data_IF_063133955172
#
_entry.id   IF_063133955172
#
_cell.length_a   1.000
_cell.length_b   1.000
_cell.length_c   1.000
_cell.angle_alpha   90.00
_cell.angle_beta   90.00
_cell.angle_gamma   90.00
#
_symmetry.space_group_name_H-M   'P 1'
#
loop_
_entity.id
_entity.type
_entity.pdbx_description
1 polymer ?
#
# COMPACT_ATOMS: atom_id res chain seq x y z
N UNK A 1 -14.35 47.69 57.82
CA UNK A 1 -14.60 47.38 56.46
C UNK A 1 -13.81 46.70 56.09
N UNK A 2 -13.75 45.32 55.44
CA UNK A 2 -13.19 44.19 55.13
C UNK A 2 -13.04 44.10 53.83
N UNK A 3 -12.59 44.57 53.03
CA UNK A 3 -12.81 43.92 51.65
C UNK A 3 -12.43 42.45 51.41
N UNK A 4 -13.25 41.44 50.66
CA UNK A 4 -12.60 40.03 50.52
C UNK A 4 -12.19 40.60 48.85
N UNK A 5 -10.99 40.36 48.75
CA UNK A 5 -10.71 39.83 46.90
C UNK A 5 -10.99 38.27 46.70
N UNK A 6 -11.64 38.03 45.97
CA UNK A 6 -12.04 36.94 45.48
C UNK A 6 -10.62 36.79 44.40
N UNK A 7 -9.91 35.69 44.67
CA UNK A 7 -8.46 35.19 43.44
C UNK A 7 -9.24 34.23 42.72
N UNK A 8 -10.15 34.25 41.24
CA UNK A 8 -10.31 33.37 40.58
C UNK A 8 -9.57 33.00 39.86
N UNK A 9 -8.83 31.42 40.50
CA UNK A 9 -8.32 30.51 40.22
C UNK A 9 -8.38 30.29 38.64
N UNK A 10 -7.63 30.03 37.24
CA UNK A 10 -7.81 30.00 35.94
C UNK A 10 -7.47 28.57 35.99
N UNK A 11 -7.85 27.67 36.24
CA UNK A 11 -7.87 26.30 35.83
C UNK A 11 -7.31 26.13 34.49
N UNK A 12 -6.06 26.00 34.27
CA UNK A 12 -5.79 25.76 32.67
C UNK A 12 -5.88 24.35 32.50
N UNK A 13 -7.21 23.84 32.03
CA UNK A 13 -7.13 22.19 31.39
C UNK A 13 -6.05 21.94 30.12
N UNK A 14 -5.08 21.20 30.71
CA UNK A 14 -4.06 20.55 30.13
C UNK A 14 -4.88 19.62 29.88
N UNK A 15 -5.29 19.50 28.05
CA UNK A 15 -5.38 18.85 27.61
C UNK A 15 -4.39 17.86 26.94
N UNK A 16 -4.38 16.50 27.50
CA UNK A 16 -3.33 15.62 27.18
C UNK A 16 -3.21 15.50 25.36
N UNK A 17 -1.91 16.10 24.67
CA UNK A 17 -2.12 16.30 23.37
C UNK A 17 -1.96 14.38 22.78
N UNK A 18 -2.78 13.97 22.56
CA UNK A 18 -2.09 12.19 21.75
C UNK A 18 -1.51 12.42 20.63
N UNK A 19 -0.54 11.60 20.73
CA UNK A 19 0.30 11.08 20.14
C UNK A 19 0.04 11.00 18.39
N UNK A 20 -0.06 11.86 17.43
CA UNK A 20 -0.40 11.94 16.10
C UNK A 20 0.95 11.13 15.75
N UNK A 21 0.15 9.58 15.55
CA UNK A 21 0.32 8.33 14.84
C UNK A 21 0.85 9.12 13.90
N UNK A 22 2.40 9.30 13.23
CA UNK A 22 2.44 9.52 11.66
C UNK A 22 1.75 8.26 11.31
N UNK A 23 1.29 8.20 10.65
CA UNK A 23 0.90 7.12 10.07
C UNK A 23 1.57 7.19 8.71
N UNK A 24 2.64 6.23 8.27
CA UNK A 24 3.17 5.54 7.66
C UNK A 24 2.50 5.62 6.43
N UNK A 25 2.04 6.49 5.75
CA UNK A 25 1.25 6.53 4.19
C UNK A 25 2.41 5.01 3.50
N UNK A 26 1.96 3.99 3.57
CA UNK A 26 2.53 3.38 2.16
C UNK A 26 2.58 3.94 1.19
N UNK A 27 3.64 4.21 0.60
CA UNK A 27 3.57 4.58 -0.87
C UNK A 27 3.80 3.66 -1.53
N UNK A 28 2.17 3.84 -2.61
CA UNK A 28 2.35 2.77 -3.90
C UNK A 28 3.25 3.06 -5.12
N UNK A 29 3.66 2.15 -5.71
CA UNK A 29 4.49 1.97 -6.71
C UNK A 29 3.45 3.06 -7.30
N UNK A 30 3.99 3.72 -8.22
CA UNK A 30 3.09 4.83 -9.08
C UNK A 30 3.58 5.55 -9.98
N UNK A 31 3.14 5.56 -11.18
CA UNK A 31 3.83 6.06 -12.76
C UNK A 31 3.40 7.50 -12.67
N UNK A 32 4.71 8.19 -12.46
CA UNK A 32 4.67 9.51 -11.95
C UNK A 32 3.59 10.61 -12.66
N UNK A 33 3.99 10.14 -14.64
CA UNK A 33 3.55 10.94 -15.03
C UNK A 33 1.87 10.52 -15.53
N UNK A 34 1.67 9.35 -15.40
CA UNK A 34 0.31 9.06 -15.36
C UNK A 34 -0.78 8.90 -13.98
N UNK A 35 -0.53 9.24 -13.01
CA UNK A 35 -0.93 8.89 -11.63
C UNK A 35 -1.32 7.36 -11.33
N UNK A 36 -0.74 6.21 -12.10
CA UNK A 36 -1.76 4.83 -12.04
C UNK A 36 -0.51 3.77 -10.64
N UNK A 37 -1.35 3.61 -10.81
CA UNK A 37 -0.87 2.87 -9.73
C UNK A 37 -0.65 1.00 -10.05
N UNK A 38 1.15 0.67 -9.85
CA UNK A 38 1.46 -0.26 -10.71
C UNK A 38 1.09 0.02 -11.81
N UNK A 39 1.74 0.29 -12.52
CA UNK A 39 1.61 0.80 -14.28
C UNK A 39 0.41 0.28 -15.10
N UNK A 40 -1.06 0.65 -14.27
CA UNK A 40 -2.10 0.33 -14.64
C UNK A 40 -2.69 -0.98 -14.67
N UNK A 41 -2.28 -1.99 -14.41
CA UNK A 41 -2.39 -3.54 -14.35
C UNK A 41 -3.60 -3.20 -13.16
N UNK A 42 -3.92 -4.07 -13.27
CA UNK A 42 -5.41 -4.56 -12.31
C UNK A 42 -5.00 -5.83 -11.35
N UNK A 43 -4.76 -5.22 -10.20
CA UNK A 43 -4.12 -5.88 -8.77
C UNK A 43 -5.33 -7.44 -8.41
N UNK A 44 -6.57 -7.10 -9.09
CA UNK A 44 -7.32 -8.35 -8.67
C UNK A 44 -7.12 -9.50 -9.65
N UNK A 45 -6.70 -9.43 -10.67
CA UNK A 45 -6.41 -10.26 -12.01
C UNK A 45 -5.24 -11.08 -11.62
N UNK A 46 -4.84 -10.75 -10.90
CA UNK A 46 -3.37 -11.31 -9.92
C UNK A 46 -4.16 -12.91 -9.57
N UNK A 47 -5.57 -12.84 -8.76
CA UNK A 47 -5.86 -13.68 -7.48
C UNK A 47 -6.70 -14.32 -8.72
N UNK A 48 -7.25 -14.04 -9.43
CA UNK A 48 -8.72 -14.52 -10.59
C UNK A 48 -8.34 -14.78 -11.41
N UNK A 49 -7.21 -14.74 -12.09
CA UNK A 49 -7.02 -14.81 -13.34
C UNK A 49 -5.55 -15.50 -13.45
N UNK A 50 -4.75 -15.52 -12.53
CA UNK A 50 -3.19 -16.32 -12.73
C UNK A 50 -2.87 -15.05 -13.61
N UNK A 51 -2.77 -13.90 -13.70
CA UNK A 51 -2.20 -13.58 -14.86
C UNK A 51 -1.89 -11.69 -14.53
N UNK A 52 -0.73 -11.26 -15.23
CA UNK A 52 -0.88 -10.13 -14.94
C UNK A 52 -1.43 -9.33 -16.05
N UNK A 53 -2.50 -8.77 -15.90
CA UNK A 53 -3.59 -8.31 -16.84
C UNK A 53 -3.54 -6.74 -16.88
N UNK A 54 -3.89 -6.08 -18.21
CA UNK A 54 -4.01 -4.50 -18.08
C UNK A 54 -5.38 -4.33 -17.25
N UNK A 55 -5.36 -3.30 -16.64
CA UNK A 55 -6.59 -2.31 -16.41
C UNK A 55 -7.05 -1.77 -17.75
N UNK A 56 -8.40 -0.89 -17.18
CA UNK A 56 -9.12 -0.66 -18.47
C UNK A 56 -9.57 0.89 -17.92
N UNK A 57 -9.47 2.26 -18.45
CA UNK A 57 -9.66 3.23 -18.42
C UNK A 57 -11.13 3.35 -17.93
N UNK A 58 -12.27 2.92 -18.22
CA UNK A 58 -13.55 2.50 -17.73
C UNK A 58 -13.43 2.51 -16.79
N UNK A 59 -12.65 1.44 -15.80
CA UNK A 59 -12.64 1.03 -14.57
C UNK A 59 -11.43 1.65 -14.02
N UNK A 60 -11.66 2.46 -12.76
CA UNK A 60 -10.72 2.87 -12.26
C UNK A 60 -11.43 3.29 -10.77
N UNK A 61 -10.52 3.21 -9.73
CA UNK A 61 -10.89 3.74 -8.13
C UNK A 61 -9.40 4.66 -7.74
N UNK A 62 -9.65 5.91 -7.20
CA UNK A 62 -8.95 6.98 -6.53
C UNK A 62 -8.61 6.03 -4.91
N UNK A 63 -7.25 5.69 -4.75
CA UNK A 63 -7.22 5.31 -2.89
C UNK A 63 -5.58 5.16 -3.27
N UNK A 64 -5.16 5.83 -1.51
CA UNK A 64 -4.01 6.48 -1.68
C UNK A 64 -3.31 7.47 -2.33
N UNK A 65 -4.03 7.95 -2.77
CA UNK A 65 -3.54 9.59 -3.50
C UNK A 65 -3.07 8.69 -4.90
N UNK A 66 -3.31 7.58 -5.56
CA UNK A 66 -3.06 6.75 -6.48
C UNK A 66 -4.25 6.30 -7.33
N UNK A 67 -4.59 6.31 -8.73
CA UNK A 67 -5.60 5.99 -9.52
C UNK A 67 -5.06 4.06 -9.93
N UNK A 68 -6.16 3.48 -9.47
CA UNK A 68 -5.62 1.98 -9.54
C UNK A 68 -6.39 2.25 -11.34
N UNK A 69 -6.33 0.82 -12.17
CA UNK A 69 -7.22 0.48 -13.26
C UNK A 69 -7.10 -0.69 -13.08
N UNK A 70 -8.85 -1.26 -13.48
CA UNK A 70 -9.48 -2.57 -13.26
C UNK A 70 -9.96 -3.07 -15.10
N UNK A 71 -9.87 -4.34 -15.08
CA UNK A 71 -10.42 -5.30 -16.39
C UNK A 71 -11.68 -4.87 -16.98
N UNK A 72 -12.64 -4.73 -15.65
CA UNK A 72 -14.31 -4.92 -15.08
C UNK A 72 -14.44 -4.40 -14.24
N UNK A 73 -15.83 -4.36 -13.96
CA UNK A 73 -16.45 -3.79 -12.67
C UNK A 73 -16.31 -4.92 -11.49
N UNK A 74 -16.64 -6.07 -11.69
CA UNK A 74 -16.26 -7.13 -10.38
C UNK A 74 -15.03 -7.14 -9.97
N UNK A 75 -13.84 -6.51 -10.62
CA UNK A 75 -12.64 -6.67 -10.47
C UNK A 75 -12.06 -5.05 -9.75
N UNK A 76 -12.98 -4.17 -10.18
CA UNK A 76 -12.95 -2.84 -9.50
C UNK A 76 -13.76 -2.95 -7.88
N UNK A 77 -14.82 -3.41 -7.81
CA UNK A 77 -15.79 -3.61 -6.94
C UNK A 77 -15.16 -4.34 -5.83
N UNK A 78 -14.41 -5.40 -6.02
CA UNK A 78 -13.42 -6.05 -5.12
C UNK A 78 -12.38 -5.33 -4.73
N UNK A 79 -11.82 -5.21 -5.24
CA UNK A 79 -10.86 -4.04 -5.11
C UNK A 79 -11.36 -2.92 -3.81
N UNK A 80 -12.30 -2.63 -4.28
CA UNK A 80 -12.61 -1.38 -3.24
C UNK A 80 -13.20 -1.71 -1.92
N UNK A 81 -14.04 -2.83 -2.01
CA UNK A 81 -14.57 -3.51 -0.52
C UNK A 81 -12.70 -4.43 0.58
N UNK A 82 -12.46 -4.50 -0.55
CA UNK A 82 -10.89 -5.01 0.25
C UNK A 82 -9.26 -5.05 -0.81
N UNK A 83 -9.18 -3.24 -0.78
CA UNK A 83 -7.90 -3.22 -1.12
C UNK A 83 -6.91 -4.00 -0.14
N UNK A 84 -7.14 -3.75 0.79
CA UNK A 84 -5.89 -4.73 2.19
C UNK A 84 -5.62 -6.28 1.54
N UNK A 85 -6.68 -7.09 0.45
CA UNK A 85 -6.23 -8.59 0.38
C UNK A 85 -5.68 -8.09 -1.26
N UNK A 86 -6.06 -6.68 -2.13
CA UNK A 86 -5.84 -7.41 -3.76
C UNK A 86 -4.55 -6.14 -3.99
N UNK A 87 -4.58 -5.27 -2.85
CA UNK A 87 -3.06 -4.37 -3.02
C UNK A 87 -1.84 -5.28 -3.17
N UNK A 88 -0.94 -4.68 -3.68
CA UNK A 88 0.42 -5.55 -3.50
C UNK A 88 0.84 -5.04 -2.25
N UNK A 89 1.75 -6.24 -1.43
CA UNK A 89 2.51 -5.89 -0.20
C UNK A 89 3.42 -4.96 -0.77
N UNK A 90 3.90 -4.21 0.02
CA UNK A 90 5.12 -3.14 0.37
C UNK A 90 4.57 -1.78 -0.66
N UNK A 91 3.48 -1.74 -1.02
CA UNK A 91 2.67 -0.72 -2.41
C UNK A 91 3.61 -1.15 -3.62
N UNK A 92 3.63 -3.02 -3.90
CA UNK A 92 4.32 -3.00 -4.90
C UNK A 92 5.66 -3.25 -5.12
N UNK A 93 5.94 -2.03 -3.85
CA UNK A 93 8.08 -2.26 -3.98
C UNK A 93 8.69 -4.08 -4.06
N UNK A 94 9.54 -4.14 -4.89
CA UNK A 94 10.58 -5.34 -4.63
C UNK A 94 10.96 -5.65 -3.00
N UNK A 95 10.25 -6.70 -2.64
CA UNK A 95 10.53 -6.78 -1.24
C UNK A 95 12.39 -7.71 -0.98
N UNK A 96 13.07 -7.98 -2.27
CA UNK A 96 14.20 -8.50 -1.94
C UNK A 96 15.01 -7.49 -1.72
N UNK A 97 14.64 -6.42 -2.75
CA UNK A 97 15.51 -5.47 -2.08
C UNK A 97 15.41 -4.36 -0.86
N UNK A 98 14.40 -4.15 -0.93
CA UNK A 98 13.25 -3.79 0.66
C UNK A 98 14.73 -4.03 1.94
N UNK A 99 14.64 -5.60 1.85
CA UNK A 99 15.86 -5.80 3.30
C UNK A 99 16.94 -5.41 3.00
N UNK A 100 17.47 -4.53 1.81
CA UNK A 100 19.11 -4.70 1.44
C UNK A 100 18.80 -2.87 1.77
N UNK A 101 17.99 -2.32 2.11
CA UNK A 101 17.69 -1.25 2.52
C UNK A 101 17.67 -0.13 1.08
N UNK A 102 17.20 -0.86 0.23
CA UNK A 102 17.06 -0.20 -2.04
C UNK A 102 15.97 -0.20 -1.59
N UNK A 103 14.86 0.61 -2.32
CA UNK A 103 13.37 0.71 -2.90
C UNK A 103 13.87 0.68 -4.41
N UNK A 104 13.38 -0.21 -4.76
CA UNK A 104 13.07 -0.56 -6.21
C UNK A 104 11.71 -0.68 -6.21
N UNK A 105 10.89 -0.48 -7.56
CA UNK A 105 9.40 -0.71 -8.15
C UNK A 105 9.34 -2.05 -8.63
N UNK A 106 8.77 -2.79 -8.18
CA UNK A 106 8.67 -3.48 -8.89
C UNK A 106 7.96 -3.66 -10.05
N UNK A 107 8.12 -4.36 -11.21
CA UNK A 107 7.74 -4.47 -12.29
C UNK A 107 6.59 -5.26 -12.40
N UNK A 108 5.02 -4.84 -13.07
CA UNK A 108 3.73 -6.02 -12.87
C UNK A 108 3.92 -7.69 -13.62
N UNK A 109 4.79 -7.43 -14.24
CA UNK A 109 4.95 -8.77 -15.22
C UNK A 109 6.00 -9.51 -14.21
N UNK A 110 6.43 -9.48 -12.95
CA UNK A 110 7.20 -10.43 -12.14
C UNK A 110 6.63 -10.59 -10.92
N UNK A 111 5.76 -11.16 -10.49
CA UNK A 111 4.77 -11.69 -9.31
C UNK A 111 4.74 -13.01 -9.20
N UNK A 112 4.22 -12.71 -7.62
CA UNK A 112 3.69 -14.46 -7.15
C UNK A 112 2.55 -13.77 -6.57
N UNK A 113 1.75 -14.79 -5.93
CA UNK A 113 0.84 -14.92 -4.90
C UNK A 113 0.99 -16.05 -4.26
N UNK A 114 1.26 -15.23 -2.63
CA UNK A 114 1.92 -16.62 -1.94
C UNK A 114 0.97 -16.13 -0.13
N UNK A 115 0.53 -17.12 -0.07
CA UNK A 115 -0.24 -17.14 1.42
C UNK A 115 -1.62 -16.27 1.66
N UNK A 116 -2.48 -15.96 -0.10
CA UNK A 116 -3.03 -14.76 -0.51
C UNK A 116 -2.73 -13.53 -0.51
N UNK A 117 -1.38 -13.16 -0.66
CA UNK A 117 -1.15 -11.84 -0.58
C UNK A 117 -0.27 -11.85 -2.21
N UNK A 118 -0.35 -10.80 -2.71
CA UNK A 118 0.36 -10.04 -3.87
C UNK A 118 1.81 -9.21 -3.59
N UNK A 119 2.85 -10.28 -4.22
CA UNK A 119 4.41 -9.47 -4.42
C UNK A 119 5.27 -9.06 -5.79
N UNK A 120 5.40 -8.06 -5.88
CA UNK A 120 5.71 -7.70 -7.17
C UNK A 120 7.47 -7.25 -7.17
N UNK A 121 8.25 -7.78 -8.18
CA UNK A 121 10.10 -7.88 -8.04
C UNK A 121 10.13 -6.85 -9.02
N UNK A 122 11.46 -6.41 -9.04
CA UNK A 122 12.14 -5.71 -10.19
C UNK A 122 12.43 -6.40 -11.21
N UNK A 123 13.23 -7.76 -10.98
CA UNK A 123 13.67 -8.46 -11.87
C UNK A 123 13.46 -10.53 -11.76
N UNK A 124 13.41 -11.06 -12.57
CA UNK A 124 12.45 -12.59 -12.39
C UNK A 124 13.45 -12.99 -11.85
N UNK A 125 14.45 -12.67 -11.52
CA UNK A 125 15.30 -14.14 -10.49
C UNK A 125 15.14 -13.15 -9.59
N UNK A 126 14.66 -12.12 -8.70
CA UNK A 126 14.04 -12.12 -7.16
C UNK A 126 12.95 -12.46 -6.88
N UNK A 127 11.83 -12.83 -8.34
CA UNK A 127 10.52 -13.38 -8.01
C UNK A 127 10.74 -14.86 -7.46
N UNK A 128 12.13 -15.43 -8.33
CA UNK A 128 12.35 -17.03 -8.01
C UNK A 128 12.88 -17.10 -6.46
N UNK A 129 13.66 -16.20 -6.24
CA UNK A 129 14.87 -16.09 -5.07
C UNK A 129 13.58 -16.28 -3.87
N UNK A 130 12.59 -15.18 -4.04
CA UNK A 130 11.47 -14.73 -3.32
C UNK A 130 10.37 -16.32 -2.68
N UNK A 131 10.37 -16.84 -3.91
CA UNK A 131 9.29 -17.78 -4.58
C UNK A 131 9.51 -19.05 -3.55
N UNK A 132 11.43 -19.40 -3.87
CA UNK A 132 11.98 -20.50 -3.03
C UNK A 132 12.43 -20.54 -1.53
N UNK A 133 12.37 -19.21 -0.86
CA UNK A 133 12.60 -18.75 0.13
C UNK A 133 11.20 -17.44 0.79
N UNK A 134 10.36 -17.16 0.71
CA UNK A 134 9.97 -15.83 1.08
C UNK A 134 9.81 -16.12 2.77
N UNK A 135 9.92 -16.61 3.37
CA UNK A 135 10.40 -16.36 5.30
C UNK A 135 11.76 -15.73 5.44
N UNK A 136 12.70 -15.94 4.65
CA UNK A 136 13.95 -15.09 4.61
C UNK A 136 13.92 -13.86 3.98
N UNK A 137 12.88 -13.14 3.59
CA UNK A 137 12.67 -11.78 3.33
C UNK A 137 11.75 -11.45 3.70
N UNK A 138 10.60 -11.85 4.33
CA UNK A 138 9.69 -11.29 4.96
C UNK A 138 9.71 -11.58 6.89
N UNK A 139 10.49 -11.95 7.28
CA UNK A 139 11.00 -11.51 8.50
C UNK A 139 12.32 -10.88 8.94
N UNK A 140 12.92 -10.24 7.64
CA UNK A 140 13.79 -8.66 7.60
C UNK A 140 13.11 -7.54 7.21
N UNK A 141 12.25 -7.94 6.61
CA UNK A 141 11.72 -6.68 6.07
C UNK A 141 10.54 -5.55 7.16
#
# INVERSE_FOLDING_TARGET
>A
MAFFGLLAGILAAIWPALPVRATTSERVVTNRYSGLAIEGFDPVAYFTDAAATQGRPEFEAAGSGVVWRFRNEGNRASFVAHPEIYGPQFGGYDPTDLVRGVTCAGNPRFWVVIGNRLYLFNREHSRDAFAADPARFLTEA
#
